data_IF_250937808505
#
_entry.id   IF_250937808505
#
_cell.length_a   1.000
_cell.length_b   1.000
_cell.length_c   1.000
_cell.angle_alpha   90.00
_cell.angle_beta   90.00
_cell.angle_gamma   90.00
#
_symmetry.space_group_name_H-M   'P 1'
#
loop_
_entity.id
_entity.type
_entity.pdbx_description
1 polymer ?
#
# COMPACT_ATOMS: atom_id res chain seq x y z
N UNK A 1 42.53 -33.18 15.40
CA UNK A 1 41.16 -32.60 15.46
C UNK A 1 40.70 -31.64 14.49
N UNK A 2 40.17 -31.81 13.49
CA UNK A 2 39.29 -30.62 12.70
C UNK A 2 38.98 -30.23 13.52
N UNK A 3 39.25 -29.13 13.07
CA UNK A 3 38.15 -27.62 13.69
C UNK A 3 37.09 -27.63 12.90
N UNK A 4 35.48 -27.88 13.50
CA UNK A 4 34.37 -27.64 12.52
C UNK A 4 34.44 -26.28 12.13
N UNK A 5 34.66 -25.71 11.03
CA UNK A 5 34.78 -24.59 10.87
C UNK A 5 33.32 -23.82 11.57
N UNK A 6 33.40 -23.06 11.93
CA UNK A 6 31.86 -22.58 12.74
C UNK A 6 30.79 -21.78 11.58
N UNK A 7 29.91 -22.60 11.85
CA UNK A 7 28.30 -22.25 11.62
C UNK A 7 28.24 -21.00 11.02
N UNK A 8 27.74 -20.32 9.89
CA UNK A 8 27.07 -19.01 9.77
C UNK A 8 26.01 -18.78 9.92
N UNK A 9 25.52 -17.33 10.50
CA UNK A 9 24.13 -17.09 10.84
C UNK A 9 23.71 -17.26 9.73
N UNK A 10 22.36 -17.99 10.03
CA UNK A 10 21.60 -17.71 8.81
C UNK A 10 20.53 -16.70 8.58
N UNK A 11 20.41 -15.57 8.99
CA UNK A 11 20.35 -14.10 8.82
C UNK A 11 21.31 -13.36 7.67
N UNK A 12 19.73 -13.50 6.35
CA UNK A 12 19.99 -13.19 5.18
C UNK A 12 21.62 -11.58 5.30
N UNK A 13 21.48 -11.33 5.94
CA UNK A 13 22.94 -9.84 5.86
C UNK A 13 24.00 -10.16 7.11
N UNK A 14 24.10 -11.62 7.25
CA UNK A 14 24.87 -11.18 8.97
C UNK A 14 25.74 -12.63 8.70
N UNK A 15 27.68 -12.05 8.41
CA UNK A 15 28.57 -12.31 8.07
C UNK A 15 28.74 -12.95 9.55
N UNK A 16 28.19 -12.71 10.67
CA UNK A 16 29.02 -13.68 11.95
C UNK A 16 29.13 -14.68 12.19
N UNK A 17 29.58 -15.77 13.09
CA UNK A 17 29.26 -16.73 13.16
C UNK A 17 28.01 -16.60 14.25
N UNK A 18 26.84 -18.01 13.63
CA UNK A 18 26.22 -18.28 14.40
C UNK A 18 26.40 -18.75 15.77
N UNK A 19 25.62 -17.79 17.10
CA UNK A 19 25.56 -18.58 18.30
C UNK A 19 24.63 -19.86 18.51
N UNK A 20 24.24 -20.02 19.83
CA UNK A 20 23.75 -21.32 20.02
C UNK A 20 22.11 -20.94 19.50
N UNK A 21 21.81 -19.74 19.33
CA UNK A 21 20.33 -19.44 19.62
C UNK A 21 19.64 -19.75 17.86
N UNK A 22 18.88 -21.09 18.21
CA UNK A 22 17.99 -22.24 17.01
C UNK A 22 17.00 -21.76 16.27
N UNK A 23 16.41 -22.15 15.87
CA UNK A 23 15.17 -21.90 15.07
C UNK A 23 14.53 -22.87 15.54
N UNK A 24 13.20 -22.56 16.92
CA UNK A 24 12.41 -23.85 17.04
C UNK A 24 11.70 -24.40 15.83
N UNK A 25 11.26 -23.92 14.71
CA UNK A 25 10.64 -24.70 14.02
C UNK A 25 11.23 -25.50 13.08
N UNK A 26 12.88 -24.55 12.72
CA UNK A 26 13.62 -25.43 11.63
C UNK A 26 14.07 -26.84 12.48
N UNK A 27 14.19 -26.81 14.16
CA UNK A 27 14.56 -27.97 14.54
C UNK A 27 12.94 -29.25 14.36
N UNK A 28 12.06 -28.92 14.83
CA UNK A 28 11.20 -30.01 14.53
C UNK A 28 11.20 -30.25 13.14
N UNK A 29 11.61 -29.56 11.96
CA UNK A 29 11.57 -29.90 10.98
C UNK A 29 13.29 -30.83 10.17
N UNK A 30 14.06 -30.73 11.09
CA UNK A 30 15.32 -31.39 11.16
C UNK A 30 16.18 -30.31 10.17
N UNK A 31 15.97 -29.03 10.36
CA UNK A 31 16.74 -28.47 9.61
C UNK A 31 17.72 -27.41 10.44
N UNK A 32 18.48 -27.54 10.03
CA UNK A 32 20.13 -26.16 11.06
C UNK A 32 20.27 -25.12 10.37
N UNK A 33 19.34 -23.97 11.15
CA UNK A 33 18.91 -23.07 11.20
C UNK A 33 19.41 -21.72 12.42
N UNK A 34 20.55 -21.11 12.59
CA UNK A 34 21.30 -21.02 13.68
C UNK A 34 21.65 -19.20 13.76
N UNK A 35 21.24 -18.38 14.72
CA UNK A 35 21.55 -17.07 14.67
C UNK A 35 22.49 -16.20 15.47
N UNK A 36 22.89 -15.41 15.29
CA UNK A 36 23.87 -15.09 15.90
C UNK A 36 23.52 -13.82 17.16
N UNK A 37 22.42 -13.49 16.91
CA UNK A 37 21.20 -12.58 17.67
C UNK A 37 19.93 -12.86 17.84
N UNK A 38 19.25 -12.33 18.78
CA UNK A 38 17.69 -11.87 18.34
C UNK A 38 17.30 -11.36 17.77
N UNK A 39 17.96 -10.38 17.07
CA UNK A 39 18.25 -9.34 15.95
C UNK A 39 18.08 -10.13 14.25
N UNK A 40 19.32 -10.99 14.58
CA UNK A 40 19.38 -11.90 12.81
C UNK A 40 18.38 -12.40 13.10
N UNK A 41 17.61 -13.30 14.20
CA UNK A 41 16.65 -14.16 13.90
C UNK A 41 15.03 -13.19 13.56
N UNK A 42 14.79 -11.98 14.24
CA UNK A 42 13.59 -11.42 13.83
C UNK A 42 13.89 -11.32 12.28
N UNK A 43 14.70 -10.87 11.97
CA UNK A 43 15.06 -9.94 10.80
C UNK A 43 14.97 -11.02 9.64
N UNK A 44 15.41 -12.40 9.78
CA UNK A 44 15.86 -13.56 8.70
C UNK A 44 14.16 -14.17 8.90
N UNK A 45 13.03 -13.52 9.08
CA UNK A 45 12.21 -14.96 9.20
C UNK A 45 10.59 -13.93 8.15
N UNK A 46 11.29 -12.47 8.25
CA UNK A 46 9.76 -11.89 7.77
C UNK A 46 10.04 -11.39 5.96
N UNK A 47 11.54 -10.95 5.45
CA UNK A 47 12.20 -10.20 4.40
C UNK A 47 12.53 -11.53 3.27
N UNK A 48 11.68 -12.67 3.25
CA UNK A 48 12.45 -13.99 2.47
C UNK A 48 12.55 -13.66 0.76
N UNK A 49 11.15 -13.23 0.51
CA UNK A 49 11.15 -12.39 -0.69
C UNK A 49 11.90 -11.37 -1.53
N UNK A 50 13.12 -10.85 -0.50
CA UNK A 50 13.93 -9.66 -1.21
C UNK A 50 15.61 -10.79 -2.11
N UNK A 51 14.84 -11.60 -1.90
CA UNK A 51 16.14 -12.52 -2.54
C UNK A 51 15.90 -12.93 -3.52
N UNK A 52 14.40 -13.83 -3.63
CA UNK A 52 14.24 -14.47 -4.73
C UNK A 52 12.78 -14.01 -5.15
N UNK A 53 12.20 -13.38 -5.01
CA UNK A 53 11.04 -12.93 -5.16
C UNK A 53 10.08 -13.21 -4.84
N UNK A 54 9.76 -14.24 -3.70
CA UNK A 54 9.01 -15.49 -3.18
C UNK A 54 8.07 -15.16 -1.93
N UNK A 55 7.10 -14.51 -1.51
CA UNK A 55 6.62 -14.08 -0.23
C UNK A 55 6.57 -15.34 0.58
N UNK A 56 7.12 -16.27 0.92
CA UNK A 56 6.82 -17.59 1.25
C UNK A 56 5.74 -17.44 2.30
N UNK A 57 6.35 -16.67 3.57
CA UNK A 57 5.27 -16.63 4.37
C UNK A 57 3.98 -16.11 4.62
N UNK A 58 3.42 -15.59 3.40
CA UNK A 58 2.26 -15.21 2.85
C UNK A 58 1.31 -16.16 2.11
N UNK A 59 1.99 -16.89 1.62
CA UNK A 59 1.80 -18.30 1.19
C UNK A 59 1.53 -19.38 1.64
N UNK A 60 2.06 -19.80 3.05
CA UNK A 60 2.24 -21.03 4.07
C UNK A 60 0.08 -20.66 4.40
N UNK A 61 -0.40 -22.09 4.16
CA UNK A 61 -1.60 -21.98 4.22
C UNK A 61 -2.16 -22.00 5.66
N UNK A 62 -2.27 -20.75 6.13
CA UNK A 62 -2.70 -20.78 7.88
C UNK A 62 -4.24 -20.45 7.30
N UNK A 63 -5.01 -21.04 8.19
CA UNK A 63 -6.55 -20.68 7.96
C UNK A 63 -7.31 -19.28 7.33
N UNK A 64 -7.27 -18.86 6.02
CA UNK A 64 -7.40 -17.85 5.42
C UNK A 64 -8.24 -16.18 5.96
N UNK A 65 -8.91 -16.82 7.00
CA UNK A 65 -10.04 -15.91 7.79
C UNK A 65 -9.13 -15.64 9.12
N UNK A 66 -8.08 -16.17 9.48
CA UNK A 66 -7.40 -16.20 10.67
C UNK A 66 -6.69 -14.79 10.57
N UNK A 67 -7.33 -13.63 11.00
CA UNK A 67 -7.05 -12.06 11.42
C UNK A 67 -6.14 -12.37 12.51
N UNK A 68 -4.98 -11.71 12.23
CA UNK A 68 -4.01 -11.21 13.23
C UNK A 68 -4.50 -10.26 14.57
N UNK A 69 -4.88 -10.13 15.71
CA UNK A 69 -4.81 -9.57 16.51
C UNK A 69 -3.46 -8.91 17.39
N UNK A 70 -2.97 -7.76 17.19
CA UNK A 70 -1.62 -7.71 17.40
C UNK A 70 -1.30 -7.08 19.13
N UNK A 71 -0.32 -7.28 19.44
CA UNK A 71 -0.10 -6.84 21.17
C UNK A 71 0.34 -5.55 20.91
N UNK A 72 0.49 -4.97 22.60
CA UNK A 72 1.02 -4.05 22.30
C UNK A 72 2.54 -3.07 21.80
N UNK A 73 3.36 -4.58 21.97
CA UNK A 73 4.79 -3.91 21.11
C UNK A 73 4.23 -4.23 19.87
N UNK A 74 3.59 -4.88 18.98
CA UNK A 74 3.25 -4.73 17.56
C UNK A 74 2.89 -3.55 17.41
N UNK A 75 1.53 -3.24 17.92
CA UNK A 75 1.51 -1.92 17.38
C UNK A 75 2.03 -0.74 17.71
N UNK A 76 2.96 -0.47 18.71
CA UNK A 76 4.09 0.10 18.66
C UNK A 76 5.09 0.20 16.94
N UNK A 77 5.44 -1.12 17.03
CA UNK A 77 5.96 -1.61 15.91
C UNK A 77 5.89 -1.05 14.44
N UNK A 78 3.89 -1.26 14.60
CA UNK A 78 3.09 -0.70 13.30
C UNK A 78 2.98 0.90 13.42
N UNK A 79 2.80 1.90 14.48
CA UNK A 79 2.87 2.90 14.49
C UNK A 79 4.27 3.55 14.30
N UNK A 80 5.44 3.29 14.22
CA UNK A 80 6.91 3.46 13.93
C UNK A 80 6.91 3.39 12.17
N UNK A 81 6.80 2.47 11.76
CA UNK A 81 7.29 1.93 10.21
C UNK A 81 5.75 2.88 9.73
N UNK A 82 4.55 3.13 10.17
CA UNK A 82 3.83 4.11 9.21
C UNK A 82 4.42 5.09 9.14
N UNK A 83 4.60 5.74 10.40
CA UNK A 83 5.05 7.23 10.27
C UNK A 83 6.35 7.17 9.37
N UNK A 84 7.23 5.98 9.37
CA UNK A 84 7.58 6.21 8.44
C UNK A 84 7.62 6.11 7.10
N UNK A 85 6.85 6.12 6.81
CA UNK A 85 6.11 5.31 5.21
C UNK A 85 5.91 6.71 5.02
N UNK A 86 4.88 7.05 5.49
CA UNK A 86 4.32 8.77 5.88
C UNK A 86 5.34 9.69 5.64
N UNK A 87 6.35 9.84 5.98
CA UNK A 87 7.44 10.89 6.06
C UNK A 87 8.33 10.67 4.37
N UNK A 88 8.45 9.03 3.93
CA UNK A 88 8.55 9.05 2.40
C UNK A 88 7.95 8.78 1.55
N UNK A 89 6.64 8.76 1.90
CA UNK A 89 5.56 9.44 1.07
C UNK A 89 5.63 10.44 0.23
N UNK A 90 5.74 11.41 1.58
CA UNK A 90 6.01 13.24 1.46
C UNK A 90 6.94 13.73 1.25
N UNK A 91 8.25 13.01 0.84
CA UNK A 91 9.92 13.15 0.33
C UNK A 91 9.29 13.23 -1.25
N UNK A 92 8.64 11.89 -1.41
CA UNK A 92 8.23 11.41 -2.80
C UNK A 92 7.61 12.81 -3.51
N UNK A 93 6.55 12.85 -2.72
CA UNK A 93 5.43 13.95 -3.06
C UNK A 93 5.77 15.02 -3.79
N UNK A 94 6.50 15.67 -2.75
CA UNK A 94 7.71 17.09 -3.26
C UNK A 94 8.61 17.39 -4.24
N UNK A 95 9.02 15.96 -4.97
CA UNK A 95 9.95 15.50 -6.05
C UNK A 95 8.50 15.67 -7.39
N UNK A 96 7.35 15.14 -7.12
CA UNK A 96 6.54 14.78 -7.82
C UNK A 96 6.21 16.49 -9.00
N UNK A 97 6.83 16.78 -9.89
CA UNK A 97 6.54 17.78 -11.18
C UNK A 97 6.58 17.45 -12.17
N UNK A 98 6.32 18.37 -12.98
CA UNK A 98 6.28 18.26 -14.18
C UNK A 98 7.82 18.24 -14.94
N UNK A 99 8.50 17.35 -15.61
CA UNK A 99 9.52 17.07 -16.29
C UNK A 99 10.31 16.28 -15.58
N UNK A 100 10.52 15.73 -14.21
CA UNK A 100 10.68 14.64 -13.67
C UNK A 100 10.05 13.15 -14.11
N UNK A 101 11.07 12.03 -14.33
CA UNK A 101 10.27 10.83 -14.43
C UNK A 101 10.02 10.09 -13.27
N UNK A 102 9.01 9.04 -13.61
CA UNK A 102 8.83 8.48 -12.37
C UNK A 102 9.84 7.17 -12.16
N UNK A 103 11.22 6.87 -12.30
CA UNK A 103 12.47 6.14 -11.96
C UNK A 103 13.45 7.34 -11.18
N UNK A 104 13.01 8.77 -10.86
CA UNK A 104 13.34 9.82 -10.42
C UNK A 104 13.03 9.63 -9.27
N UNK A 105 11.61 9.71 -9.06
CA UNK A 105 11.07 9.43 -7.48
C UNK A 105 11.18 7.97 -7.28
N UNK A 106 11.17 6.90 -7.67
CA UNK A 106 11.74 5.72 -7.45
C UNK A 106 12.60 5.63 -6.42
N UNK A 107 14.04 6.82 -7.15
CA UNK A 107 15.47 6.38 -6.77
C UNK A 107 15.45 7.56 -5.47
N UNK A 108 14.46 8.12 -5.29
CA UNK A 108 14.24 9.41 -4.09
C UNK A 108 14.01 8.15 -3.16
N UNK A 109 12.56 7.43 -3.34
CA UNK A 109 12.00 6.47 -2.04
C UNK A 109 12.62 5.78 -1.98
N UNK A 110 13.71 5.04 -2.88
CA UNK A 110 14.90 4.30 -2.22
C UNK A 110 15.67 4.73 -1.36
N UNK A 111 16.11 5.77 -1.84
CA UNK A 111 17.19 6.42 -0.74
C UNK A 111 16.46 6.52 0.41
N UNK A 112 15.00 7.01 0.54
CA UNK A 112 14.82 8.04 1.95
C UNK A 112 14.18 6.68 2.43
N UNK A 113 14.12 5.53 1.97
CA UNK A 113 14.24 3.96 2.50
C UNK A 113 15.51 3.81 3.66
N UNK A 114 16.37 3.62 2.66
CA UNK A 114 17.58 3.32 3.14
C UNK A 114 18.28 4.31 4.46
N UNK A 115 18.04 5.06 4.17
CA UNK A 115 18.32 6.56 5.35
C UNK A 115 17.73 6.58 6.38
N UNK A 116 16.36 5.71 6.73
CA UNK A 116 15.72 5.16 7.65
C UNK A 116 16.11 4.28 8.24
N UNK A 117 17.32 3.54 7.97
CA UNK A 117 17.19 2.11 7.97
C UNK A 117 15.75 0.94 7.61
N UNK A 118 15.57 1.35 6.60
CA UNK A 118 14.00 0.03 6.35
C UNK A 118 14.07 -0.26 4.92
N UNK A 119 13.62 -1.48 5.00
CA UNK A 119 13.70 -1.68 3.52
C UNK A 119 12.54 -1.34 2.01
N UNK A 120 12.01 -1.24 1.34
CA UNK A 120 11.02 -0.47 0.13
C UNK A 120 10.50 -2.00 0.14
N UNK A 121 9.46 -2.08 0.75
CA UNK A 121 8.74 -3.55 0.60
C UNK A 121 8.38 -4.44 -1.06
N UNK A 122 7.73 -3.28 -1.77
CA UNK A 122 7.75 -3.55 -3.14
C UNK A 122 9.16 -3.75 -3.44
N UNK A 123 10.17 -4.01 -3.74
CA UNK A 123 11.17 -4.36 -4.32
C UNK A 123 11.64 -5.89 -3.80
N UNK A 124 11.29 -6.44 -5.33
CA UNK A 124 11.42 -7.72 -5.15
C UNK A 124 10.67 -8.61 -4.84
N UNK A 125 9.17 -7.84 -4.26
CA UNK A 125 8.29 -9.19 -4.44
C UNK A 125 7.31 -9.58 -5.11
N UNK A 126 7.13 -10.99 -5.12
CA UNK A 126 6.33 -11.63 -6.85
C UNK A 126 7.83 -10.99 -7.76
N UNK A 127 8.88 -10.66 -7.51
CA UNK A 127 9.85 -10.29 -8.41
C UNK A 127 9.25 -8.77 -9.16
N UNK A 128 8.55 -7.52 -8.05
CA UNK A 128 8.85 -6.43 -8.77
C UNK A 128 9.78 -5.64 -8.58
N UNK A 129 10.06 -4.82 -9.97
CA UNK A 129 11.14 -4.29 -10.24
C UNK A 129 12.00 -3.08 -9.21
N UNK A 130 11.17 -2.36 -8.68
CA UNK A 130 11.32 -1.18 -8.00
C UNK A 130 10.62 -1.15 -6.53
N UNK A 131 11.09 0.10 -5.80
CA UNK A 131 10.84 0.27 -4.42
C UNK A 131 9.74 0.87 -4.86
N UNK A 132 9.29 1.06 -5.58
CA UNK A 132 7.81 2.38 -4.99
C UNK A 132 6.83 1.92 -6.31
N UNK A 133 5.32 1.94 -6.40
CA UNK A 133 4.56 2.11 -7.76
C UNK A 133 4.28 3.79 -7.87
N UNK A 134 4.31 3.79 -8.97
CA UNK A 134 4.51 4.82 -9.59
C UNK A 134 2.98 5.10 -10.71
N UNK A 135 1.62 5.12 -10.53
CA UNK A 135 0.16 4.81 -11.49
C UNK A 135 0.02 6.43 -11.98
N UNK A 136 0.62 6.52 -13.26
CA UNK A 136 0.18 7.16 -13.83
C UNK A 136 -1.38 7.75 -14.59
N UNK A 137 -1.99 8.72 -14.57
CA UNK A 137 -3.30 8.68 -15.47
C UNK A 137 -4.48 7.44 -15.63
N UNK A 138 -4.49 6.57 -16.48
CA UNK A 138 -5.26 5.13 -16.35
C UNK A 138 -4.58 4.12 -15.69
N UNK A 139 -3.51 4.46 -15.11
CA UNK A 139 -2.86 3.73 -14.53
C UNK A 139 -3.59 3.15 -12.86
N UNK A 140 -4.15 2.20 -12.99
CA UNK A 140 -5.04 2.13 -11.50
C UNK A 140 -4.16 2.11 -10.60
N UNK A 141 -3.09 0.71 -10.25
CA UNK A 141 -2.22 0.62 -9.42
C UNK A 141 -0.72 -0.30 -10.21
N UNK A 142 -0.05 -0.17 -9.04
CA UNK A 142 1.27 -0.78 -9.52
C UNK A 142 1.99 -0.34 -11.09
N UNK A 143 1.90 0.67 -11.39
CA UNK A 143 2.53 1.01 -12.15
C UNK A 143 4.05 1.08 -12.25
N UNK A 144 5.28 0.39 -12.93
CA UNK A 144 6.44 0.11 -12.39
C UNK A 144 7.41 1.74 -13.27
N UNK A 145 8.60 2.20 -11.99
CA UNK A 145 8.73 3.34 -12.30
C UNK A 145 9.84 3.30 -13.50
N UNK A 146 9.77 4.19 -14.71
CA UNK A 146 10.70 3.97 -15.83
C UNK A 146 10.94 5.32 -16.47
N UNK A 147 11.41 5.58 -17.42
CA UNK A 147 11.73 6.54 -18.05
C UNK A 147 10.84 7.65 -18.56
N UNK A 148 9.36 7.62 -18.15
CA UNK A 148 8.27 8.82 -18.23
C UNK A 148 8.30 9.48 -18.27
N UNK A 149 8.53 10.78 -18.73
CA UNK A 149 8.87 12.19 -17.89
C UNK A 149 7.11 12.48 -17.66
N UNK A 150 6.73 12.70 -16.71
CA UNK A 150 5.64 13.54 -16.01
C UNK A 150 5.49 14.51 -16.80
N UNK A 151 4.52 15.05 -17.12
CA UNK A 151 3.45 16.18 -17.76
C UNK A 151 2.31 16.99 -17.31
N UNK A 152 3.11 18.59 -17.29
CA UNK A 152 1.67 19.39 -16.84
C UNK A 152 0.58 19.17 -17.23
N UNK A 153 -0.56 18.15 -16.14
CA UNK A 153 -1.80 17.47 -16.74
C UNK A 153 -2.18 16.22 -16.15
N UNK A 154 -0.62 15.73 -16.27
CA UNK A 154 -0.76 14.36 -15.35
C UNK A 154 -1.63 14.23 -13.79
N UNK A 155 -2.44 13.13 -13.15
CA UNK A 155 -1.96 12.77 -11.92
C UNK A 155 -1.52 11.55 -11.91
N UNK A 156 -0.83 11.39 -10.65
CA UNK A 156 0.09 10.49 -10.37
C UNK A 156 0.08 9.82 -9.23
N UNK A 157 -0.34 8.87 -8.75
CA UNK A 157 -0.59 8.09 -7.45
C UNK A 157 0.92 7.69 -7.30
N UNK A 158 1.68 7.67 -5.83
CA UNK A 158 3.11 7.15 -5.67
C UNK A 158 2.68 6.36 -4.27
N UNK A 159 2.96 4.72 -4.26
CA UNK A 159 2.52 4.00 -3.24
C UNK A 159 3.70 3.57 -2.76
N UNK A 160 3.93 3.78 -1.87
CA UNK A 160 4.90 3.26 -0.46
C UNK A 160 4.64 2.60 0.65
N UNK A 161 5.17 1.12 0.68
CA UNK A 161 5.15 0.36 1.55
C UNK A 161 7.03 0.43 2.34
N UNK A 162 6.59 0.64 3.35
CA UNK A 162 8.10 0.09 3.96
C UNK A 162 8.26 -0.71 5.33
N UNK A 163 9.12 -1.35 5.20
CA UNK A 163 9.25 -2.75 6.14
C UNK A 163 10.31 -2.11 7.01
N UNK A 164 10.51 -1.98 8.34
CA UNK A 164 10.80 -1.52 9.87
C UNK A 164 10.84 -2.48 10.49
N UNK A 165 11.85 -2.47 11.26
CA UNK A 165 11.83 -3.67 12.77
C UNK A 165 10.52 -4.83 12.87
N UNK A 166 10.26 -5.53 11.96
CA UNK A 166 9.57 -6.44 11.39
C UNK A 166 8.36 -6.36 10.87
N UNK A 167 8.00 -5.04 11.09
CA UNK A 167 6.52 -4.96 10.51
C UNK A 167 6.60 -4.04 8.82
N UNK A 168 5.48 -3.93 8.24
CA UNK A 168 5.10 -3.17 6.88
C UNK A 168 4.27 -2.27 7.60
N UNK A 169 4.47 -0.92 6.50
CA UNK A 169 3.33 0.27 6.80
C UNK A 169 3.41 0.54 5.13
N UNK A 170 1.92 0.65 4.86
CA UNK A 170 1.78 1.49 3.75
C UNK A 170 0.35 2.32 3.76
N UNK A 171 0.61 3.07 2.64
CA UNK A 171 0.04 4.31 2.11
C UNK A 171 -0.11 4.49 0.70
N UNK A 172 -0.84 5.49 0.26
CA UNK A 172 -0.17 5.70 -1.47
C UNK A 172 -1.48 7.19 -1.54
N UNK A 173 -1.13 8.20 -2.18
CA UNK A 173 -2.04 9.47 -2.65
C UNK A 173 -1.79 9.59 -3.77
N UNK A 174 -2.82 10.70 -4.82
CA UNK A 174 -2.79 10.93 -5.81
C UNK A 174 -2.56 12.08 -5.99
N UNK A 175 -1.70 12.63 -6.33
CA UNK A 175 -0.81 13.92 -7.18
C UNK A 175 -1.37 14.81 -7.85
N UNK A 176 -1.42 16.13 -8.30
CA UNK A 176 -1.93 17.03 -9.58
C UNK A 176 -0.20 17.14 -10.11
N UNK A 177 -0.17 16.56 -10.81
CA UNK A 177 1.28 17.24 -11.49
C UNK A 177 0.64 18.92 -12.79
N UNK A 178 1.38 19.51 -11.85
CA UNK A 178 1.13 21.07 -12.93
C UNK A 178 -0.08 21.52 -12.54
N UNK A 179 -0.27 22.68 -12.58
CA UNK A 179 -1.33 23.44 -12.93
C UNK A 179 -2.43 22.70 -13.60
N UNK A 180 -2.14 21.95 -14.91
CA UNK A 180 -2.75 21.84 -16.07
C UNK A 180 -3.71 20.71 -15.17
N UNK A 181 -3.27 19.94 -14.18
CA UNK A 181 -3.45 18.50 -13.57
C UNK A 181 -4.87 19.07 -13.09
N UNK A 182 -4.62 20.11 -12.05
CA UNK A 182 -6.05 21.20 -11.16
C UNK A 182 -7.00 21.73 -12.22
N UNK A 183 -6.72 22.59 -13.14
CA UNK A 183 -7.84 22.95 -14.24
C UNK A 183 -8.33 22.09 -15.22
N UNK A 184 -8.29 20.61 -14.82
CA UNK A 184 -9.09 19.60 -15.03
C UNK A 184 -9.84 18.97 -14.78
N UNK A 185 -11.18 19.45 -14.85
CA UNK A 185 -12.06 19.28 -13.83
C UNK A 185 -12.72 17.31 -13.48
N UNK A 186 -12.30 16.25 -14.65
CA UNK A 186 -12.41 15.19 -14.77
C UNK A 186 -10.78 14.41 -13.94
N UNK A 187 -9.59 15.00 -13.76
CA UNK A 187 -9.07 14.83 -12.81
C UNK A 187 -9.14 15.02 -11.37
N UNK A 188 -9.76 16.60 -11.33
CA UNK A 188 -10.00 16.67 -9.76
C UNK A 188 -11.83 16.08 -9.57
N UNK A 189 -12.33 15.59 -9.98
CA UNK A 189 -13.52 14.56 -10.09
C UNK A 189 -13.03 13.32 -9.71
N UNK A 190 -12.15 12.71 -10.16
CA UNK A 190 -11.67 11.28 -9.36
C UNK A 190 -10.93 11.70 -8.48
N UNK A 191 -9.85 12.26 -8.45
CA UNK A 191 -8.72 12.35 -7.15
C UNK A 191 -9.70 12.27 -5.82
N UNK A 192 -10.43 13.26 -6.05
CA UNK A 192 -10.95 14.38 -4.78
C UNK A 192 -12.43 13.01 -4.44
N UNK A 193 -12.85 11.95 -5.15
CA UNK A 193 -13.73 11.32 -5.35
C UNK A 193 -13.09 10.05 -4.29
N UNK A 194 -12.04 9.73 -4.81
CA UNK A 194 -11.83 8.64 -4.02
C UNK A 194 -11.23 9.45 -2.61
N UNK A 195 -10.18 10.16 -2.54
CA UNK A 195 -10.64 10.49 -0.96
C UNK A 195 -11.13 10.57 -0.17
N UNK A 196 -12.62 11.65 -0.81
CA UNK A 196 -13.34 11.36 0.33
C UNK A 196 -14.03 9.73 0.31
N UNK A 197 -14.36 9.02 -1.27
CA UNK A 197 -14.31 7.34 -0.39
C UNK A 197 -13.83 6.98 0.50
N UNK A 198 -12.04 7.03 0.95
CA UNK A 198 -11.60 6.35 2.01
C UNK A 198 -11.78 7.17 2.81
N UNK A 199 -12.03 8.34 3.21
CA UNK A 199 -12.35 8.98 4.41
C UNK A 199 -13.83 8.39 5.23
N UNK A 200 -14.88 8.36 4.15
CA UNK A 200 -16.12 7.70 4.81
C UNK A 200 -16.03 6.18 5.29
N UNK A 201 -14.85 5.49 4.43
CA UNK A 201 -14.92 4.55 4.82
C UNK A 201 -14.34 4.29 6.43
N UNK A 202 -13.22 5.08 6.70
CA UNK A 202 -12.44 5.41 7.75
C UNK A 202 -13.42 5.38 8.83
N UNK A 203 -14.14 6.57 8.60
CA UNK A 203 -15.37 7.25 9.75
C UNK A 203 -16.31 5.51 9.88
N UNK A 204 -16.30 4.70 9.27
CA UNK A 204 -17.19 3.65 10.11
C UNK A 204 -16.07 2.80 10.67
N UNK A 205 -14.67 2.24 10.74
CA UNK A 205 -13.95 1.53 11.54
C UNK A 205 -14.13 1.45 12.58
N UNK A 206 -14.28 0.50 13.35
CA UNK A 206 -14.61 0.50 14.88
C UNK A 206 -15.06 -1.18 14.82
N UNK A 207 -14.98 -1.29 16.28
CA UNK A 207 -15.28 -2.78 16.49
C UNK A 207 -16.43 -3.09 15.96
N UNK A 208 -16.74 -4.51 15.72
CA UNK A 208 -18.03 -4.83 15.34
C UNK A 208 -18.28 -4.94 13.60
N UNK A 209 -17.85 -3.68 13.10
CA UNK A 209 -17.89 -3.52 11.54
C UNK A 209 -17.75 -4.46 10.55
N UNK A 210 -17.95 -4.95 9.79
CA UNK A 210 -17.52 -6.20 8.85
C UNK A 210 -17.31 -5.59 8.02
N UNK A 211 -16.26 -6.47 7.48
CA UNK A 211 -15.23 -5.88 6.76
C UNK A 211 -16.16 -5.52 5.04
N UNK A 212 -16.61 -6.31 5.14
CA UNK A 212 -17.70 -5.93 3.55
C UNK A 212 -18.79 -4.68 3.45
N UNK A 213 -18.67 -3.89 4.32
CA UNK A 213 -19.55 -2.87 4.61
C UNK A 213 -19.10 -1.59 3.66
N UNK A 214 -17.38 -1.89 4.05
CA UNK A 214 -16.59 -0.70 3.48
C UNK A 214 -16.81 -0.46 2.04
N UNK A 215 -16.74 -1.48 1.28
CA UNK A 215 -17.53 -1.13 -0.49
C UNK A 215 -18.88 -0.87 -0.32
N UNK A 216 -19.62 -0.63 0.66
CA UNK A 216 -21.22 -0.42 -0.05
C UNK A 216 -20.88 1.20 0.26
N UNK A 217 -20.13 1.79 1.19
CA UNK A 217 -20.20 3.03 1.47
C UNK A 217 -19.03 3.83 0.55
N UNK A 218 -18.11 3.45 -0.16
CA UNK A 218 -17.12 3.57 -1.78
C UNK A 218 -18.02 3.41 -2.80
N UNK A 219 -18.90 2.60 -2.67
CA UNK A 219 -19.82 2.84 -4.28
C UNK A 219 -20.42 3.42 -3.96
N UNK A 220 -21.32 3.72 -3.22
CA UNK A 220 -22.13 4.35 -3.18
C UNK A 220 -21.70 5.75 -3.48
N UNK A 221 -20.52 6.12 -2.84
CA UNK A 221 -20.16 7.75 -2.78
C UNK A 221 -19.79 7.89 -4.34
N UNK A 222 -18.34 6.86 -4.70
CA UNK A 222 -18.12 7.17 -5.92
C UNK A 222 -19.16 7.45 -6.90
N UNK A 223 -20.31 6.34 -7.38
CA UNK A 223 -21.73 6.41 -8.46
C UNK A 223 -22.08 7.92 -8.29
N UNK A 224 -22.42 8.61 -7.19
CA UNK A 224 -23.01 10.09 -6.45
C UNK A 224 -21.83 11.33 -7.33
N UNK A 225 -20.19 10.62 -7.63
CA UNK A 225 -19.86 11.46 -7.73
C UNK A 225 -19.22 11.07 -9.51
N UNK A 226 -20.63 10.36 -10.02
CA UNK A 226 -20.25 9.53 -11.95
C UNK A 226 -18.99 8.88 -12.02
N UNK A 227 -18.46 8.14 -10.86
CA UNK A 227 -16.96 7.56 -11.17
C UNK A 227 -17.50 6.17 -11.10
N UNK A 228 -16.83 5.08 -11.21
CA UNK A 228 -16.38 3.92 -10.74
C UNK A 228 -15.62 3.52 -10.19
N UNK A 229 -16.03 2.22 -9.09
CA UNK A 229 -14.67 1.16 -8.71
C UNK A 229 -14.40 0.22 -8.90
N UNK A 230 -13.22 0.21 -8.83
CA UNK A 230 -12.48 -1.17 -9.56
C UNK A 230 -12.46 -2.09 -8.87
N UNK A 231 -12.65 -3.60 -9.10
CA UNK A 231 -13.19 -4.42 -8.54
C UNK A 231 -11.84 -6.00 -7.98
N UNK A 232 -10.82 -5.82 -9.37
CA UNK A 232 -10.05 -6.50 -8.93
C UNK A 232 -8.73 -6.76 -8.01
N UNK A 233 -8.47 -5.85 -7.26
CA UNK A 233 -7.75 -5.00 -6.24
C UNK A 233 -8.52 -5.08 -4.99
N UNK A 234 -8.16 -4.90 -3.49
CA UNK A 234 -8.63 -4.90 -2.35
C UNK A 234 -7.55 -4.21 -1.28
N UNK A 235 -8.32 -4.02 -0.50
CA UNK A 235 -7.24 -3.79 0.91
C UNK A 235 -7.10 -4.58 1.36
N UNK A 236 -6.29 -5.03 2.40
CA UNK A 236 -5.15 -6.26 2.78
C UNK A 236 -5.30 -6.02 4.35
N UNK A 237 -5.33 -7.00 5.09
CA UNK A 237 -4.68 -7.21 6.66
C UNK A 237 -2.76 -6.70 5.94
N UNK A 238 -2.75 -5.71 6.85
CA UNK A 238 -0.74 -5.50 7.19
C UNK A 238 -0.23 -5.58 8.43
N UNK A 239 0.69 -6.04 8.71
CA UNK A 239 1.53 -6.40 10.14
C UNK A 239 3.36 -7.16 9.27
N UNK A 240 3.54 -8.48 10.27
CA UNK A 240 5.15 -8.81 9.73
C UNK A 240 4.64 -9.09 8.45
N UNK A 241 3.40 -9.72 7.51
CA UNK A 241 3.74 -9.65 6.70
C UNK A 241 2.94 -8.51 6.18
N UNK A 242 3.24 -8.31 4.39
CA UNK A 242 3.05 -7.50 3.59
C UNK A 242 1.13 -7.50 3.17
N UNK A 243 1.38 -8.41 3.09
CA UNK A 243 0.03 -9.05 2.47
C UNK A 243 -0.89 -9.80 2.97
N UNK A 244 -1.97 -9.33 3.98
CA UNK A 244 -2.38 -11.17 4.93
C UNK A 244 -4.28 -10.96 5.27
N UNK A 245 -4.72 -11.66 5.95
CA UNK A 245 -6.00 -11.29 5.88
C UNK A 245 -6.35 -10.47 7.09
N UNK A 246 -7.84 -9.46 6.90
CA UNK A 246 -8.74 -9.47 5.59
C UNK A 246 -8.23 -9.12 4.44
N UNK A 247 -9.18 -9.73 3.46
CA UNK A 247 -9.40 -8.96 1.61
C UNK A 247 -10.55 -8.44 2.14
N UNK A 248 -10.00 -6.47 2.42
CA UNK A 248 -11.28 -5.70 1.83
C UNK A 248 -11.52 -5.29 0.51
N UNK A 249 -12.40 -5.66 -0.09
CA UNK A 249 -13.01 -5.29 -1.06
C UNK A 249 -13.80 -3.57 -1.24
N UNK A 250 -13.53 -2.90 -2.00
CA UNK A 250 -14.48 -1.44 -2.14
C UNK A 250 -15.44 -1.42 -3.11
N UNK A 251 -16.04 -2.45 -3.42
CA UNK A 251 -17.12 -2.37 -4.04
C UNK A 251 -18.26 -3.27 -3.23
N UNK A 252 -19.68 -2.47 -3.78
CA UNK A 252 -20.56 -3.01 -2.58
C UNK A 252 -21.01 -4.82 -2.89
N UNK A 253 -21.86 -5.09 -2.18
CA UNK A 253 -22.44 -6.40 -2.16
C UNK A 253 -21.02 -7.44 -2.20
N UNK A 254 -20.08 -6.91 -1.72
CA UNK A 254 -19.03 -8.03 -1.71
C UNK A 254 -19.67 -9.11 -0.90
N UNK A 255 -18.08 -10.20 -0.61
CA UNK A 255 -18.45 -11.64 0.36
C UNK A 255 -17.44 -11.70 1.23
N UNK A 256 -16.85 -10.17 1.64
CA UNK A 256 -15.69 -10.01 2.55
C UNK A 256 -15.94 -11.10 3.69
N UNK A 257 -15.38 -11.74 4.42
CA UNK A 257 -15.42 -12.44 6.03
C UNK A 257 -14.57 -11.51 6.72
N UNK A 258 -15.36 -11.62 7.85
CA UNK A 258 -15.00 -11.39 9.35
C UNK A 258 -15.31 -9.88 9.83
N UNK A 259 -15.14 -9.34 10.49
CA UNK A 259 -15.21 -7.92 11.26
C UNK A 259 -14.03 -7.42 12.23
N UNK A 260 -14.47 -6.26 11.78
CA UNK A 260 -13.10 -5.14 12.99
C UNK A 260 -12.92 -5.68 14.33
N UNK A 261 -11.78 -5.77 14.72
CA UNK A 261 -11.60 -5.98 16.41
C UNK A 261 -10.40 -5.02 16.67
N UNK A 262 -10.40 -4.75 17.97
CA UNK A 262 -9.06 -4.31 18.66
C UNK A 262 -7.94 -4.72 18.25
N UNK A 263 -6.77 -4.45 17.70
CA UNK A 263 -5.57 -4.53 17.51
C UNK A 263 -5.52 -5.20 16.31
N UNK A 264 -6.24 -5.03 15.32
CA UNK A 264 -6.31 -5.67 14.01
C UNK A 264 -5.55 -4.24 13.06
N UNK A 265 -4.63 -4.51 12.23
CA UNK A 265 -4.14 -3.93 11.06
C UNK A 265 -4.70 -4.10 9.92
N UNK A 266 -5.20 -3.25 9.24
CA UNK A 266 -5.68 -3.30 7.91
C UNK A 266 -5.81 -2.12 6.99
N UNK A 267 -5.13 -2.23 5.81
CA UNK A 267 -5.66 -0.92 4.71
C UNK A 267 -7.20 -0.97 4.15
N UNK A 268 -7.57 0.28 3.90
CA UNK A 268 -8.11 0.47 2.81
C UNK A 268 -8.19 1.20 1.85
N UNK A 269 -8.10 0.77 0.94
CA UNK A 269 -7.21 1.68 -0.81
C UNK A 269 -8.26 1.77 -1.83
N UNK A 270 -9.00 2.45 -2.00
CA UNK A 270 -10.08 2.60 -3.05
C UNK A 270 -9.37 2.63 -4.25
N UNK A 271 -9.33 2.22 -5.22
CA UNK A 271 -9.17 2.88 -6.54
C UNK A 271 -10.22 3.29 -7.50
N UNK A 272 -10.67 4.51 -7.69
CA UNK A 272 -12.12 4.74 -8.43
C UNK A 272 -11.19 5.54 -9.84
N UNK A 273 -12.14 4.53 -10.53
CA UNK A 273 -12.01 5.54 -12.42
C UNK A 273 -13.12 6.54 -12.44
N UNK A 274 -12.91 7.20 -12.89
CA UNK A 274 -13.69 8.54 -14.08
C UNK A 274 -14.39 7.65 -15.16
N UNK A 275 -14.63 6.43 -15.43
CA UNK A 275 -14.58 5.89 -16.67
C UNK A 275 -15.09 4.21 -16.10
N UNK A 276 -15.04 2.96 -16.83
CA UNK A 276 -14.93 1.75 -16.71
C UNK A 276 -14.10 1.55 -15.21
N UNK A 277 -14.87 0.43 -14.55
CA UNK A 277 -14.36 -0.32 -13.74
C UNK A 277 -13.53 -1.42 -13.84
N UNK A 278 -13.19 -1.74 -15.38
CA UNK A 278 -12.91 -2.97 -16.17
C UNK A 278 -11.33 -2.71 -16.45
N UNK A 279 -10.60 -3.48 -16.00
CA UNK A 279 -8.77 -3.84 -15.83
C UNK A 279 -8.64 -4.29 -16.78
N UNK A 280 -7.16 -4.15 -16.79
CA UNK A 280 -6.36 -4.98 -18.36
C UNK A 280 -5.08 -5.03 -17.90
N UNK A 281 -4.23 -6.57 -17.62
CA UNK A 281 -2.65 -5.76 -16.96
C UNK A 281 -1.62 -5.53 -18.03
N UNK A 282 -0.83 -4.41 -18.19
CA UNK A 282 -0.07 -4.98 -18.86
C UNK A 282 1.51 -6.10 -19.28
N UNK A 283 1.78 -6.28 -20.53
CA UNK A 283 2.54 -7.58 -20.63
C UNK A 283 3.85 -7.44 -19.58
N UNK A 284 4.16 -6.41 -18.69
CA UNK A 284 5.24 -6.52 -17.51
C UNK A 284 4.41 -7.57 -16.68
N UNK A 285 3.36 -7.53 -16.32
CA UNK A 285 2.71 -8.68 -15.56
C UNK A 285 2.19 -8.13 -14.51
N UNK A 286 2.71 -6.37 -13.95
CA UNK A 286 1.88 -5.72 -12.94
C UNK A 286 1.24 -4.64 -13.34
N UNK A 287 1.64 -3.69 -14.09
CA UNK A 287 0.95 -2.52 -14.56
C UNK A 287 -0.44 -2.82 -14.51
N UNK A 288 -1.53 -2.00 -13.84
CA UNK A 288 -2.73 -2.35 -14.23
C UNK A 288 -3.31 -1.10 -14.79
N UNK A 289 -4.05 -1.39 -15.93
CA UNK A 289 -4.57 -0.26 -16.45
C UNK A 289 -6.66 -0.29 -16.49
N UNK A 290 -7.20 0.55 -16.87
CA UNK A 290 -8.57 0.63 -17.24
C UNK A 290 -8.56 0.18 -19.10
N UNK A 291 -9.86 -0.51 -18.79
CA UNK A 291 -9.64 -0.80 -20.18
C UNK A 291 -10.27 0.26 -21.11
N UNK A 292 -10.86 1.07 -21.07
CA UNK A 292 -10.83 2.86 -21.78
C UNK A 292 -10.05 3.35 -21.79
N UNK A 293 -8.94 3.52 -21.03
CA UNK A 293 -7.83 4.64 -21.06
C UNK A 293 -8.34 5.63 -19.97
N UNK A 294 -9.45 5.53 -19.69
CA UNK A 294 -9.92 6.88 -18.34
C UNK A 294 -9.04 7.27 -17.36
N UNK A 295 -8.99 8.26 -16.70
CA UNK A 295 -8.62 8.58 -15.52
C UNK A 295 -8.85 7.67 -14.31
N UNK A 296 -7.93 7.41 -13.20
CA UNK A 296 -8.04 6.73 -12.15
C UNK A 296 -7.27 7.68 -10.90
N UNK A 297 -7.55 7.26 -9.45
CA UNK A 297 -7.14 7.82 -8.37
C UNK A 297 -7.17 6.88 -7.24
N UNK A 298 -6.37 7.17 -6.31
CA UNK A 298 -6.45 5.52 -5.44
C UNK A 298 -5.64 7.00 -4.23
N UNK A 299 -6.37 6.16 -2.98
CA UNK A 299 -5.76 6.96 -2.03
C UNK A 299 -5.69 5.83 -0.39
N UNK A 300 -4.84 5.92 0.26
CA UNK A 300 -4.69 4.40 0.69
C UNK A 300 -4.04 4.51 2.42
N UNK A 301 -4.69 3.86 3.28
CA UNK A 301 -4.28 4.58 4.74
C UNK A 301 -4.32 2.94 5.77
N UNK A 302 -3.02 2.65 5.95
CA UNK A 302 -3.21 1.85 7.39
C UNK A 302 -3.62 2.37 8.26
N UNK A 303 -4.77 1.52 8.69
CA UNK A 303 -5.35 1.62 9.96
C UNK A 303 -5.41 0.40 11.16
N UNK A 304 -5.44 1.09 12.24
CA UNK A 304 -5.30 -0.25 13.23
C UNK A 304 -6.69 0.02 14.40
N UNK A 305 -7.34 -0.83 14.68
CA UNK A 305 -8.50 -0.86 15.37
C UNK A 305 -8.82 -0.47 16.36
N UNK A 306 -9.26 0.26 17.04
CA UNK A 306 -8.54 0.63 18.98
C UNK A 306 -9.82 0.08 19.38
N UNK A 307 -10.40 0.23 21.06
CA UNK A 307 -11.09 -0.31 21.59
C UNK A 307 -13.00 0.26 21.31
N UNK A 308 -12.68 1.44 20.15
CA UNK A 308 -14.28 2.58 20.42
C UNK A 308 -13.77 2.88 19.23
N UNK A 309 -12.86 2.45 18.44
CA UNK A 309 -12.59 3.39 16.67
C UNK A 309 -11.60 2.89 16.21
N UNK A 310 -11.04 3.71 15.37
CA UNK A 310 -10.03 3.18 14.72
C UNK A 310 -8.35 4.46 14.60
N UNK A 311 -7.71 4.21 14.79
CA UNK A 311 -6.26 5.15 14.84
C UNK A 311 -5.52 4.57 12.82
N UNK A 312 -5.77 6.27 12.70
CA UNK A 312 -4.81 6.24 11.18
C UNK A 312 -3.47 6.35 11.48
N UNK A 313 -2.83 5.34 11.16
CA UNK A 313 -0.93 5.06 11.53
C UNK A 313 -0.48 5.74 10.14
N UNK A 314 -1.33 6.00 9.46
CA UNK A 314 -0.47 6.59 8.11
C UNK A 314 -1.13 8.17 8.02
N UNK A 315 -1.34 8.15 8.96
CA UNK A 315 -1.95 9.69 8.76
C UNK A 315 -1.47 11.06 8.27
N UNK A 316 -1.61 12.05 7.68
CA UNK A 316 -1.01 13.04 7.41
C UNK A 316 -0.14 14.65 8.19
N UNK A 317 0.83 14.60 8.04
CA UNK A 317 1.44 15.74 8.64
C UNK A 317 1.01 17.09 8.62
N UNK A 318 1.33 18.24 9.66
CA UNK A 318 0.77 19.25 8.91
C UNK A 318 1.72 19.97 7.86
N UNK A 319 2.46 19.36 7.27
CA UNK A 319 3.51 19.54 6.14
C UNK A 319 3.17 18.69 5.08
N UNK A 320 2.69 17.62 5.01
CA UNK A 320 2.08 16.70 4.22
C UNK A 320 2.17 17.34 2.90
N UNK A 321 2.44 17.47 1.30
CA UNK A 321 1.90 18.04 0.25
C UNK A 321 0.80 17.68 -0.17
N UNK A 322 0.54 18.09 -1.29
CA UNK A 322 -1.08 18.27 -1.61
C UNK A 322 -2.41 18.26 -0.82
N UNK A 323 -3.07 17.65 -0.77
CA UNK A 323 -4.51 17.81 0.48
C UNK A 323 -5.56 18.10 -0.92
N UNK A 324 -6.84 18.22 -0.29
CA UNK A 324 -8.25 18.07 -0.83
C UNK A 324 -8.08 19.68 -1.49
N UNK A 325 -9.33 19.47 -2.49
CA UNK A 325 -9.42 20.72 -3.50
C UNK A 325 -10.82 20.51 -3.56
N UNK A 326 -11.25 22.08 -3.93
CA UNK A 326 -12.56 22.00 -4.37
C UNK A 326 -13.12 21.05 -5.56
N UNK A 327 -14.12 20.28 -5.09
CA UNK A 327 -14.78 19.50 -6.25
C UNK A 327 -15.03 20.71 -7.29
N UNK A 328 -15.64 20.30 -8.55
CA UNK A 328 -15.70 20.89 -9.29
C UNK A 328 -17.33 21.04 -9.43
N UNK A 329 -17.64 22.31 -9.80
CA UNK A 329 -19.21 22.36 -9.75
C UNK A 329 -19.83 21.73 -11.30
N UNK A 330 -20.83 20.88 -10.95
CA UNK A 330 -21.47 20.21 -11.43
C UNK A 330 -22.20 21.13 -12.93
N UNK A 331 -21.79 21.11 -13.67
CA UNK A 331 -21.82 21.79 -15.15
C UNK A 331 -23.73 21.91 -15.11
N UNK A 332 -23.89 22.57 -14.84
CA UNK A 332 -25.98 22.34 -15.37
C UNK A 332 -25.96 22.22 -16.60
N UNK A 333 -26.87 21.20 -16.73
CA UNK A 333 -27.16 20.64 -18.07
C UNK A 333 -27.96 22.36 -18.67
N UNK A 334 -27.63 23.29 -19.09
CA UNK A 334 -28.39 23.99 -20.05
C UNK A 334 -28.74 22.96 -21.54
N UNK A 335 -29.10 22.26 -21.58
CA UNK A 335 -29.67 22.06 -22.91
C UNK A 335 -30.24 23.44 -23.58
N UNK A 336 -29.19 23.41 -24.53
CA UNK A 336 -29.44 24.32 -25.50
C UNK A 336 -30.44 23.86 -26.44
N UNK A 337 -31.94 24.39 -26.33
CA UNK A 337 -33.06 24.26 -27.32
C UNK A 337 -32.44 24.87 -28.32
N UNK A 338 -32.06 23.92 -29.20
CA UNK A 338 -31.98 24.62 -30.33
C UNK A 338 -33.55 24.20 -31.41
N UNK A 339 -34.32 25.50 -31.23
CA UNK A 339 -35.71 25.66 -32.09
C UNK A 339 -35.64 25.18 -33.60
#
# INVERSE_FOLDING_TARGET
MTSEAPRKCASIDCENDAGALQCPNCQKLGKESYFCSQDCFKRNWVLNYSKDGIPRSEQVFVNRNKIAVLDKAEQEGMRKVCRLAREVLDIAARAAKPGVTTDYIDEIVHKACMERDSYPSPLNYCNFPKSVCTSVNEVICHGIPDQRVLKDGDILNIDVTLYHGGFHGDLNETYYIGDKALANPDAVRVTETSRECLAQAIEMVKPGTLFREYGNVIEKHAKSKKCSVIRTYCGHGINQLFHCAPNVPHYAKNKAIGQAKPGMCFTIEPMISIGTHRDKTWPDDWTSVTQDGSLTAQFEHTLLVTEDGVEVLTARLPDSPGGPVPMPAEANGEATATS
#
